data_IF_707888380601
#
_entry.id   IF_707888380601
#
_cell.length_a   1.000
_cell.length_b   1.000
_cell.length_c   1.000
_cell.angle_alpha   90.00
_cell.angle_beta   90.00
_cell.angle_gamma   90.00
#
_symmetry.space_group_name_H-M   'P 1'
#
loop_
_entity.id
_entity.type
_entity.pdbx_description
1 polymer ?
#
# COMPACT_ATOMS: atom_id res chain seq x y z
N UNK A 1 12.36 1.11 -43.21
CA UNK A 1 11.08 0.12 -42.81
C UNK A 1 11.26 -0.37 -41.57
N UNK A 2 12.66 -1.44 -41.98
CA UNK A 2 13.17 -2.29 -40.57
C UNK A 2 13.61 -1.68 -39.24
N UNK A 3 14.11 -0.24 -39.21
CA UNK A 3 14.25 0.39 -37.75
C UNK A 3 12.58 0.62 -36.87
N UNK A 4 10.94 0.21 -37.89
CA UNK A 4 9.79 0.55 -37.42
C UNK A 4 9.44 -0.68 -36.67
N UNK A 5 9.45 -2.18 -37.16
CA UNK A 5 9.53 -3.47 -36.68
C UNK A 5 9.98 -3.57 -35.57
N UNK A 6 11.27 -3.19 -35.20
CA UNK A 6 11.99 -3.53 -33.94
C UNK A 6 11.44 -2.55 -32.87
N UNK A 7 11.14 -1.55 -33.06
CA UNK A 7 10.61 -0.39 -31.65
C UNK A 7 8.89 -0.93 -31.44
N UNK A 8 8.32 -1.81 -33.00
CA UNK A 8 7.17 -1.71 -32.47
C UNK A 8 7.20 -3.54 -31.54
N UNK A 9 8.17 -4.49 -31.67
CA UNK A 9 8.41 -5.79 -31.26
C UNK A 9 9.10 -5.37 -29.88
N UNK A 10 9.65 -4.21 -29.77
CA UNK A 10 10.27 -3.70 -28.06
C UNK A 10 9.12 -3.56 -27.37
N UNK A 11 8.01 -2.70 -27.87
CA UNK A 11 6.53 -2.49 -27.11
C UNK A 11 5.78 -3.50 -26.72
N UNK A 12 5.68 -4.53 -28.03
CA UNK A 12 4.68 -5.43 -27.59
C UNK A 12 5.41 -6.47 -26.90
N UNK A 13 6.85 -6.88 -26.64
CA UNK A 13 7.22 -7.75 -25.89
C UNK A 13 7.64 -7.06 -24.19
N UNK A 14 7.73 -5.96 -23.99
CA UNK A 14 7.86 -5.36 -22.74
C UNK A 14 5.95 -5.10 -22.58
N UNK A 15 5.03 -4.92 -23.00
CA UNK A 15 3.72 -5.27 -23.03
C UNK A 15 3.25 -6.36 -21.89
N UNK A 16 3.77 -7.27 -22.65
CA UNK A 16 3.45 -8.67 -22.41
C UNK A 16 4.09 -9.07 -20.57
N UNK A 17 5.39 -8.86 -20.78
CA UNK A 17 5.85 -8.83 -19.38
C UNK A 17 5.59 -8.17 -17.99
N UNK A 18 4.71 -7.11 -18.51
CA UNK A 18 4.17 -6.25 -17.43
C UNK A 18 3.16 -6.92 -17.16
N UNK A 19 2.27 -7.01 -18.20
CA UNK A 19 0.71 -7.38 -17.76
C UNK A 19 0.48 -8.81 -17.06
N UNK A 20 1.83 -9.96 -17.53
CA UNK A 20 1.94 -10.99 -16.72
C UNK A 20 2.84 -11.02 -15.14
N UNK A 21 3.41 -9.72 -14.96
CA UNK A 21 3.76 -9.40 -13.77
C UNK A 21 2.95 -8.91 -12.53
N UNK A 22 1.71 -8.40 -13.68
CA UNK A 22 0.65 -7.80 -12.47
C UNK A 22 -0.27 -8.91 -12.14
N UNK A 23 -0.39 -10.15 -13.11
CA UNK A 23 -1.22 -10.98 -13.27
C UNK A 23 -0.56 -12.02 -11.54
N UNK A 24 0.85 -12.27 -11.94
CA UNK A 24 1.39 -12.77 -11.08
C UNK A 24 1.09 -11.99 -9.36
N UNK A 25 1.46 -10.74 -9.64
CA UNK A 25 1.40 -10.17 -8.24
C UNK A 25 -0.26 -10.00 -7.57
N UNK A 26 -1.11 -9.81 -8.87
CA UNK A 26 -2.64 -10.18 -8.24
C UNK A 26 -2.86 -11.53 -8.10
N UNK A 27 -2.45 -12.36 -8.47
CA UNK A 27 -2.69 -13.66 -7.82
C UNK A 27 -2.01 -14.32 -6.19
N UNK A 28 -0.84 -13.27 -6.27
CA UNK A 28 -0.52 -14.07 -4.82
C UNK A 28 -0.72 -12.79 -4.00
N UNK A 29 -1.19 -11.49 -4.20
CA UNK A 29 -2.46 -10.84 -3.24
C UNK A 29 -3.50 -11.55 -2.70
N UNK A 30 -4.34 -12.07 -3.70
CA UNK A 30 -5.15 -12.51 -3.34
C UNK A 30 -4.87 -13.94 -2.68
N UNK A 31 -4.04 -14.93 -2.57
CA UNK A 31 -3.53 -15.71 -1.71
C UNK A 31 -3.24 -15.36 -0.06
N UNK A 32 -2.25 -14.15 -0.33
CA UNK A 32 -2.28 -13.80 1.04
C UNK A 32 -2.92 -13.41 1.71
N UNK A 33 -4.00 -12.61 1.01
CA UNK A 33 -5.49 -12.17 1.89
C UNK A 33 -6.13 -13.27 2.46
N UNK A 34 -5.83 -14.41 2.57
CA UNK A 34 -6.01 -15.58 3.05
C UNK A 34 -5.22 -15.96 4.49
N UNK A 35 -4.33 -15.81 4.27
CA UNK A 35 -2.93 -15.88 5.45
C UNK A 35 -3.30 -15.70 6.99
N UNK A 36 -3.43 -16.35 7.77
CA UNK A 36 -4.21 -15.95 8.94
C UNK A 36 -3.55 -14.53 9.66
N UNK A 37 -2.01 -14.73 9.34
CA UNK A 37 -1.60 -12.97 9.86
C UNK A 37 -2.53 -11.68 9.29
N UNK A 38 -2.77 -11.99 7.69
CA UNK A 38 -3.67 -10.86 7.16
C UNK A 38 -4.90 -10.64 7.46
N UNK A 39 -5.56 -11.50 7.59
CA UNK A 39 -6.84 -11.93 8.70
C UNK A 39 -6.70 -11.50 10.01
N UNK A 40 -5.84 -11.42 10.47
CA UNK A 40 -6.29 -11.06 11.80
C UNK A 40 -6.14 -9.62 11.98
N UNK A 41 -4.78 -9.27 11.01
CA UNK A 41 -4.98 -7.66 10.94
C UNK A 41 -6.27 -6.89 10.37
N UNK A 42 -6.71 -7.47 9.68
CA UNK A 42 -8.28 -7.44 9.09
C UNK A 42 -9.09 -7.12 9.77
N UNK A 43 -8.94 -7.77 11.34
CA UNK A 43 -9.73 -8.09 12.28
C UNK A 43 -9.90 -6.64 13.34
N UNK A 44 -8.44 -5.89 13.32
CA UNK A 44 -7.83 -5.14 13.61
C UNK A 44 -9.15 -3.69 13.87
N UNK A 45 -8.73 -3.14 12.27
CA UNK A 45 -10.10 -2.34 12.09
C UNK A 45 -11.75 -2.17 13.02
N UNK A 46 -12.38 -4.10 13.31
CA UNK A 46 -13.47 -3.72 13.72
C UNK A 46 -13.50 -3.67 15.31
N UNK A 47 -12.22 -4.03 15.57
CA UNK A 47 -11.92 -4.44 17.32
C UNK A 47 -11.45 -3.33 17.72
N UNK A 48 -10.65 -2.01 17.25
CA UNK A 48 -10.29 -0.54 17.27
C UNK A 48 -11.88 0.51 16.90
N UNK A 49 -12.55 -0.27 16.40
CA UNK A 49 -14.15 0.97 15.80
C UNK A 49 -14.89 0.27 16.98
N UNK A 50 -15.13 -0.74 17.31
CA UNK A 50 -15.86 -1.23 18.39
C UNK A 50 -15.19 -0.87 19.99
N UNK A 51 -14.24 -0.40 20.03
CA UNK A 51 -13.95 0.11 21.12
C UNK A 51 -14.33 1.48 21.79
N UNK A 52 -13.49 2.41 20.06
CA UNK A 52 -13.94 3.50 20.17
C UNK A 52 -14.95 3.96 20.22
N UNK A 53 -16.21 3.10 19.35
CA UNK A 53 -17.61 3.48 19.56
C UNK A 53 -18.41 3.23 21.12
N UNK A 54 -17.76 2.11 21.22
CA UNK A 54 -18.71 1.71 22.43
C UNK A 54 -17.35 2.49 23.98
N UNK A 55 -16.49 2.97 23.87
CA UNK A 55 -15.54 3.91 24.74
C UNK A 55 -16.86 5.11 24.91
N UNK A 56 -16.84 5.78 23.72
CA UNK A 56 -17.51 6.81 23.78
C UNK A 56 -18.86 6.99 23.92
N UNK A 57 -19.71 5.95 23.86
CA UNK A 57 -20.56 5.52 24.02
C UNK A 57 -21.24 5.16 25.24
N UNK A 58 -20.16 4.18 26.35
CA UNK A 58 -20.82 4.02 27.85
C UNK A 58 -19.68 5.57 28.49
N UNK A 59 -18.86 6.17 28.11
CA UNK A 59 -18.43 7.46 28.42
C UNK A 59 -19.40 9.36 28.33
N UNK A 60 -19.54 9.00 27.40
CA UNK A 60 -19.74 10.46 26.56
C UNK A 60 -21.65 10.71 25.53
N UNK A 61 -21.71 9.26 26.40
CA UNK A 61 -23.62 9.54 25.33
C UNK A 61 -24.40 10.13 25.82
N UNK A 62 -24.80 10.02 27.16
CA UNK A 62 -25.80 11.01 27.69
C UNK A 62 -25.29 12.60 27.78
N UNK A 63 -24.12 13.11 28.00
CA UNK A 63 -23.57 14.07 28.02
C UNK A 63 -23.50 14.89 26.51
N UNK A 64 -23.40 14.12 25.81
CA UNK A 64 -22.90 14.89 24.60
C UNK A 64 -24.05 14.93 23.98
N UNK A 65 -25.60 14.06 23.97
CA UNK A 65 -26.66 14.09 23.34
C UNK A 65 -27.09 15.47 23.99
N UNK A 66 -27.51 15.33 25.53
CA UNK A 66 -28.10 16.69 26.46
C UNK A 66 -27.61 17.82 25.85
N UNK A 67 -25.97 18.22 25.67
CA UNK A 67 -25.38 18.95 24.72
C UNK A 67 -25.68 19.18 23.35
N UNK A 68 -26.14 18.28 22.27
CA UNK A 68 -26.87 18.58 21.47
C UNK A 68 -28.04 19.09 21.20
N UNK A 69 -28.44 18.65 22.50
CA UNK A 69 -30.00 18.93 22.53
C UNK A 69 -29.57 20.47 22.84
N UNK A 70 -29.17 21.29 23.73
CA UNK A 70 -29.36 22.53 24.19
C UNK A 70 -28.51 22.88 22.97
N UNK A 71 -27.70 22.68 22.09
CA UNK A 71 -27.20 23.36 20.81
C UNK A 71 -28.75 23.55 19.70
N UNK A 72 -29.35 22.59 19.74
CA UNK A 72 -30.07 22.81 18.82
C UNK A 72 -31.65 23.43 19.46
N UNK A 73 -31.78 23.78 20.34
CA UNK A 73 -32.72 24.70 21.43
C UNK A 73 -32.10 26.07 21.31
N UNK A 74 -30.88 26.22 21.16
CA UNK A 74 -29.99 27.92 21.34
C UNK A 74 -30.62 27.94 19.72
N UNK A 75 -30.19 27.72 18.43
CA UNK A 75 -30.53 28.35 17.14
C UNK A 75 -31.24 28.45 16.62
N UNK A 76 -31.92 29.83 16.29
CA UNK A 76 -33.06 29.76 15.88
C UNK A 76 -33.21 28.68 14.59
N UNK A 77 -32.87 28.87 13.89
CA UNK A 77 -32.43 28.25 12.56
C UNK A 77 -33.22 26.68 12.30
N UNK A 78 -32.80 26.26 13.71
CA UNK A 78 -33.13 24.89 14.27
C UNK A 78 -34.38 24.76 15.03
N UNK A 79 -34.84 25.69 15.15
CA UNK A 79 -36.23 26.32 15.79
C UNK A 79 -37.46 26.23 14.71
N UNK A 80 -37.33 27.01 13.66
CA UNK A 80 -37.70 27.17 12.38
C UNK A 80 -38.03 25.58 11.74
N UNK A 81 -36.96 24.88 11.77
CA UNK A 81 -37.07 23.55 11.18
C UNK A 81 -37.93 23.22 11.92
N UNK A 82 -37.56 22.90 13.26
CA UNK A 82 -38.35 22.20 14.59
C UNK A 82 -39.93 22.27 14.43
N UNK A 83 -40.31 23.16 13.81
CA UNK A 83 -42.16 24.22 14.44
C UNK A 83 -43.01 23.76 13.16
N UNK A 84 -41.74 23.61 11.72
CA UNK A 84 -42.36 23.21 10.59
C UNK A 84 -42.60 21.58 10.52
N UNK A 85 -41.66 20.50 11.35
CA UNK A 85 -41.87 19.58 11.48
C UNK A 85 -43.29 19.48 12.92
N UNK A 86 -43.06 19.67 13.67
CA UNK A 86 -44.20 19.80 14.53
C UNK A 86 -45.46 20.27 13.79
N UNK A 87 -45.73 21.16 12.50
CA UNK A 87 -46.32 21.30 11.74
C UNK A 87 -46.87 20.24 10.92
N UNK A 88 -46.16 19.18 10.74
CA UNK A 88 -46.25 17.93 10.23
C UNK A 88 -47.20 16.82 10.73
N UNK A 89 -47.05 16.93 12.57
CA UNK A 89 -47.37 16.18 13.17
C UNK A 89 -46.38 15.29 13.81
N UNK A 90 -44.68 15.25 13.24
CA UNK A 90 -43.63 14.99 13.19
C UNK A 90 -43.34 14.93 14.59
N UNK A 91 -43.76 15.53 15.69
CA UNK A 91 -43.22 15.80 17.50
C UNK A 91 -42.63 14.78 17.95
N UNK A 92 -42.13 13.45 17.03
CA UNK A 92 -41.89 12.35 17.70
C UNK A 92 -40.43 12.25 17.42
N UNK A 93 -40.29 12.86 16.38
CA UNK A 93 -38.92 12.78 15.15
C UNK A 93 -38.04 14.09 15.92
N UNK A 94 -38.35 14.33 17.22
CA UNK A 94 -37.58 15.27 17.57
C UNK A 94 -37.06 15.14 18.71
N UNK A 95 -37.32 14.03 19.33
CA UNK A 95 -36.98 13.09 20.04
C UNK A 95 -35.84 12.67 19.90
N UNK A 96 -35.69 11.99 18.51
CA UNK A 96 -34.62 11.13 18.02
C UNK A 96 -33.40 12.20 17.24
N UNK A 97 -33.88 13.09 16.75
CA UNK A 97 -32.81 14.38 16.25
C UNK A 97 -31.52 14.36 16.65
N UNK A 98 -31.38 14.79 17.84
CA UNK A 98 -29.88 15.29 18.82
C UNK A 98 -29.36 13.57 18.97
N UNK A 99 -29.45 12.59 19.06
CA UNK A 99 -29.12 11.65 18.98
C UNK A 99 -28.51 11.04 17.78
N UNK A 100 -29.40 11.39 16.78
CA UNK A 100 -29.15 11.17 15.68
C UNK A 100 -28.03 11.72 15.24
N UNK A 101 -27.96 13.49 15.44
CA UNK A 101 -26.98 14.35 15.04
C UNK A 101 -25.32 13.88 15.64
N UNK A 102 -25.44 13.45 16.94
CA UNK A 102 -24.48 12.97 17.47
C UNK A 102 -23.71 11.75 16.78
N UNK A 103 -24.40 10.83 16.60
CA UNK A 103 -24.23 9.92 15.85
C UNK A 103 -23.34 9.85 14.66
N UNK A 104 -23.91 11.15 13.76
CA UNK A 104 -24.10 11.26 12.36
C UNK A 104 -22.14 11.94 12.39
N UNK A 105 -22.26 12.42 13.28
CA UNK A 105 -20.80 13.46 14.16
C UNK A 105 -19.81 12.64 14.44
N UNK A 106 -19.73 11.97 15.11
CA UNK A 106 -18.84 10.57 15.71
C UNK A 106 -18.67 9.76 15.07
N UNK A 107 -19.53 9.10 14.06
CA UNK A 107 -18.73 7.50 13.26
C UNK A 107 -18.05 8.50 12.47
N UNK A 108 -18.18 9.63 11.62
CA UNK A 108 -17.03 9.76 10.74
C UNK A 108 -15.49 9.74 11.52
N UNK A 109 -15.52 10.64 12.29
CA UNK A 109 -14.40 10.74 13.41
C UNK A 109 -13.99 9.63 13.60
N UNK A 110 -14.46 8.20 14.30
CA UNK A 110 -14.30 7.57 14.00
C UNK A 110 -13.38 6.57 13.51
N UNK A 111 -14.48 6.37 12.06
CA UNK A 111 -13.99 5.76 10.87
C UNK A 111 -12.65 6.54 10.28
N UNK A 112 -12.39 7.58 10.49
CA UNK A 112 -10.54 8.42 10.31
C UNK A 112 -9.88 8.05 11.15
N UNK A 113 -10.20 8.22 12.35
CA UNK A 113 -9.21 7.82 14.02
C UNK A 113 -8.51 6.43 13.55
N UNK A 114 -9.83 5.39 13.10
CA UNK A 114 -9.38 4.38 13.01
C UNK A 114 -8.73 3.89 11.59
N UNK A 115 -9.24 4.09 10.49
CA UNK A 115 -8.40 4.24 9.21
C UNK A 115 -6.93 5.16 8.88
N UNK A 116 -6.62 5.63 10.15
CA UNK A 116 -5.20 6.38 10.07
C UNK A 116 -4.75 5.47 11.49
N UNK A 117 -5.32 5.04 12.22
CA UNK A 117 -4.69 3.62 13.06
C UNK A 117 -3.89 2.44 12.63
N UNK A 118 -4.92 1.87 11.41
CA UNK A 118 -4.74 0.56 10.41
C UNK A 118 -4.10 0.63 9.53
N UNK A 119 -3.55 2.28 8.47
CA UNK A 119 -2.77 2.84 8.03
C UNK A 119 -1.89 2.28 8.34
N UNK A 120 -1.09 3.10 9.72
CA UNK A 120 -0.31 3.05 10.03
C UNK A 120 0.27 2.04 10.50
N UNK A 121 -0.38 1.09 10.97
CA UNK A 121 -0.03 -0.45 11.55
C UNK A 121 -0.05 -1.37 10.53
N UNK A 122 -0.79 -1.44 9.58
CA UNK A 122 -1.06 -2.34 8.77
C UNK A 122 -0.36 -2.35 7.31
N UNK A 123 0.19 -1.35 6.64
CA UNK A 123 0.58 -0.96 5.55
C UNK A 123 2.16 -1.62 5.84
N UNK A 124 3.16 -1.29 7.04
CA UNK A 124 4.62 -1.79 7.18
C UNK A 124 4.45 -2.89 7.59
N UNK A 125 3.63 -3.52 8.62
CA UNK A 125 3.18 -5.26 8.89
C UNK A 125 3.18 -5.72 7.75
N UNK A 126 2.42 -5.53 6.12
CA UNK A 126 2.16 -5.78 5.19
C UNK A 126 3.80 -6.19 4.41
N UNK A 127 4.19 -4.94 3.80
CA UNK A 127 5.42 -4.62 3.62
C UNK A 127 6.48 -5.88 3.99
N UNK A 128 6.53 -5.56 5.61
CA UNK A 128 7.70 -6.39 6.10
C UNK A 128 7.41 -7.89 6.07
N UNK A 129 6.10 -8.43 6.06
CA UNK A 129 5.65 -9.72 6.20
C UNK A 129 5.91 -10.94 4.41
N UNK A 130 5.87 -9.39 2.91
CA UNK A 130 6.54 -9.78 1.58
C UNK A 130 7.52 -9.80 1.41
N UNK A 131 8.16 -8.58 2.20
CA UNK A 131 10.24 -8.90 2.14
C UNK A 131 10.66 -9.66 2.45
N UNK A 132 10.39 -10.18 3.69
CA UNK A 132 10.93 -11.12 4.76
C UNK A 132 10.62 -12.51 3.97
N UNK A 133 9.27 -13.06 2.88
CA UNK A 133 9.31 -14.47 2.57
C UNK A 133 9.71 -14.38 1.40
N UNK A 134 9.40 -13.10 0.39
CA UNK A 134 9.47 -13.29 -0.81
C UNK A 134 11.16 -12.61 -1.18
N UNK A 135 11.57 -11.53 -0.53
CA UNK A 135 12.39 -10.73 -0.89
C UNK A 135 13.84 -10.79 0.19
N UNK A 136 14.22 -11.93 0.92
CA UNK A 136 15.23 -11.78 2.05
C UNK A 136 16.56 -11.01 1.36
N UNK A 137 17.03 -10.69 0.32
CA UNK A 137 17.96 -10.21 -0.30
C UNK A 137 17.78 -8.90 -0.75
N UNK A 138 16.68 -8.52 -0.39
CA UNK A 138 16.42 -7.05 -0.51
C UNK A 138 16.96 -6.41 0.60
N UNK A 139 18.09 -5.53 0.37
CA UNK A 139 18.38 -4.65 1.80
C UNK A 139 17.10 -3.52 2.04
N UNK A 140 17.07 -3.42 3.44
CA UNK A 140 15.79 -2.35 3.84
C UNK A 140 16.91 -1.60 4.55
N UNK A 141 16.46 -0.38 3.33
CA UNK A 141 17.17 1.39 4.01
C UNK A 141 17.01 1.58 5.05
N UNK A 142 16.33 1.43 5.61
CA UNK A 142 15.20 2.01 6.67
C UNK A 142 15.21 3.79 7.00
N UNK A 143 15.08 4.52 5.95
CA UNK A 143 14.95 5.82 5.29
C UNK A 143 13.33 6.07 5.60
N UNK A 144 12.63 5.33 5.84
CA UNK A 144 11.31 5.68 6.27
C UNK A 144 10.96 7.02 7.12
N UNK A 145 10.89 8.18 6.74
CA UNK A 145 10.44 9.09 7.97
C UNK A 145 9.18 9.60 8.05
N UNK A 146 8.43 9.20 9.33
CA UNK A 146 6.83 9.30 9.55
C UNK A 146 6.87 10.65 9.16
N UNK A 147 7.35 11.65 9.20
CA UNK A 147 6.86 12.92 8.62
C UNK A 147 7.17 12.97 7.65
N UNK A 148 7.61 12.97 6.98
CA UNK A 148 7.77 12.25 4.84
C UNK A 148 6.57 11.69 4.49
N UNK A 149 6.27 10.28 4.94
CA UNK A 149 5.03 9.32 4.98
C UNK A 149 3.56 10.68 5.13
N UNK A 150 3.74 11.36 6.11
CA UNK A 150 2.83 12.35 6.60
C UNK A 150 2.35 13.43 5.68
N UNK A 151 3.73 14.06 5.48
CA UNK A 151 3.79 15.43 4.45
C UNK A 151 3.56 14.63 2.69
N UNK A 152 3.60 13.48 2.64
CA UNK A 152 3.41 13.05 1.33
C UNK A 152 1.86 12.87 1.31
N UNK A 153 0.97 11.90 2.33
CA UNK A 153 -0.19 11.45 2.47
C UNK A 153 -1.24 13.30 2.20
N UNK A 154 -0.65 14.18 3.12
CA UNK A 154 -1.58 15.17 3.28
C UNK A 154 -1.50 15.99 1.49
N UNK A 155 -0.45 16.35 0.83
CA UNK A 155 0.14 16.57 -0.44
C UNK A 155 -0.77 15.71 -1.14
N UNK A 156 -0.59 14.01 -0.97
CA UNK A 156 -1.69 13.71 -2.12
C UNK A 156 -3.19 13.91 -1.87
N UNK A 157 -3.69 14.31 -0.10
CA UNK A 157 -4.94 14.25 -0.12
C UNK A 157 -5.37 15.90 -0.57
N UNK A 158 -4.55 16.63 -0.54
CA UNK A 158 -4.73 17.96 -1.18
C UNK A 158 -5.09 18.21 -2.52
N UNK A 159 -4.21 17.42 -3.19
CA UNK A 159 -4.31 16.80 -4.63
C UNK A 159 -4.97 16.72 -4.90
N UNK A 160 -5.79 15.38 -4.51
CA UNK A 160 -7.63 14.86 -4.18
C UNK A 160 -8.46 15.96 -4.22
N UNK A 161 -8.49 16.51 -3.26
CA UNK A 161 -9.42 17.39 -2.96
C UNK A 161 -9.48 18.63 -4.25
N UNK A 162 -8.67 19.30 -4.76
CA UNK A 162 -8.14 20.02 -5.96
C UNK A 162 -8.95 19.23 -7.16
N UNK A 163 -8.42 17.86 -7.14
CA UNK A 163 -9.21 17.30 -8.59
C UNK A 163 -10.44 17.20 -8.72
N UNK A 164 -10.77 16.56 -7.27
CA UNK A 164 -12.40 16.76 -7.18
C UNK A 164 -13.05 17.81 -7.26
N UNK A 165 -12.81 19.23 -6.39
CA UNK A 165 -12.99 20.37 -6.89
C UNK A 165 -13.53 20.92 -8.22
N UNK A 166 -11.80 20.60 -9.21
CA UNK A 166 -12.26 20.83 -10.35
C UNK A 166 -13.10 19.82 -11.51
N UNK A 167 -13.39 18.49 -10.94
CA UNK A 167 -14.38 17.94 -11.64
C UNK A 167 -15.70 17.78 -11.41
N UNK A 168 -16.27 19.00 -10.58
CA UNK A 168 -17.26 18.66 -9.88
C UNK A 168 -18.49 19.27 -11.23
N UNK A 169 -17.91 20.60 -12.18
CA UNK A 169 -18.78 20.61 -13.00
C UNK A 169 -18.57 19.88 -14.47
N UNK A 170 -17.86 18.88 -14.19
CA UNK A 170 -17.72 17.53 -15.37
C UNK A 170 -18.85 16.58 -14.67
N UNK A 171 -19.00 16.40 -13.57
CA UNK A 171 -20.23 15.41 -13.46
C UNK A 171 -21.61 16.00 -13.78
N UNK A 172 -22.22 16.69 -14.09
CA UNK A 172 -23.03 16.51 -14.72
C UNK A 172 -23.29 15.89 -16.10
N UNK A 173 -22.34 15.40 -16.53
CA UNK A 173 -22.13 14.71 -17.97
C UNK A 173 -22.48 12.90 -17.09
N UNK A 174 -23.33 12.51 -17.37
CA UNK A 174 -22.96 10.91 -16.50
C UNK A 174 -21.92 10.35 -16.63
N UNK A 175 -21.81 10.06 -18.01
CA UNK A 175 -20.49 9.14 -18.12
C UNK A 175 -18.85 9.40 -17.26
N UNK A 176 -18.99 10.86 -17.25
CA UNK A 176 -17.85 11.12 -16.38
C UNK A 176 -18.33 11.21 -14.83
N UNK A 177 -19.35 11.28 -14.33
CA UNK A 177 -19.58 10.80 -12.66
C UNK A 177 -19.31 9.39 -12.47
N UNK A 178 -19.44 8.59 -13.26
CA UNK A 178 -18.93 7.08 -13.68
C UNK A 178 -17.35 6.58 -13.10
N UNK A 179 -16.75 7.46 -14.37
CA UNK A 179 -15.45 7.39 -14.28
C UNK A 179 -14.21 7.92 -13.47
N UNK A 180 -14.68 9.37 -13.15
CA UNK A 180 -13.89 10.44 -13.09
C UNK A 180 -13.36 9.81 -11.20
N UNK A 181 -14.24 9.37 -10.34
CA UNK A 181 -14.37 9.62 -9.16
C UNK A 181 -13.52 8.20 -8.94
N UNK A 182 -13.28 6.97 -9.71
CA UNK A 182 -12.65 5.82 -9.47
C UNK A 182 -11.41 6.60 -9.86
N UNK A 183 -10.94 7.12 -11.22
CA UNK A 183 -9.94 7.49 -11.57
C UNK A 183 -9.02 8.38 -10.41
N UNK A 184 -9.83 9.64 -9.91
CA UNK A 184 -9.37 9.99 -8.67
C UNK A 184 -8.67 9.51 -7.82
N UNK A 185 -9.74 8.33 -7.49
CA UNK A 185 -9.00 7.41 -6.00
C UNK A 185 -8.28 6.53 -6.24
N UNK A 186 -8.29 6.22 -7.75
CA UNK A 186 -7.45 4.84 -8.16
C UNK A 186 -5.92 5.91 -8.51
N UNK A 187 -6.15 7.26 -8.43
CA UNK A 187 -5.25 7.93 -8.99
C UNK A 187 -4.13 8.32 -7.48
N UNK A 188 -5.12 8.79 -6.63
CA UNK A 188 -4.31 8.61 -5.07
C UNK A 188 -4.01 7.35 -4.45
N UNK A 189 -4.84 6.29 -4.42
CA UNK A 189 -4.56 4.90 -3.89
C UNK A 189 -2.79 4.78 -4.46
N UNK A 190 -2.73 4.61 -6.06
CA UNK A 190 -1.29 3.95 -6.60
C UNK A 190 -0.44 5.14 -6.12
N UNK A 191 -0.81 6.47 -5.79
CA UNK A 191 0.85 7.38 -4.90
C UNK A 191 0.87 7.48 -3.47
N UNK A 192 -0.31 6.88 -2.75
CA UNK A 192 0.09 6.41 -1.56
C UNK A 192 0.84 5.27 -1.24
N UNK A 193 -0.22 4.16 -1.83
CA UNK A 193 0.73 2.78 -1.75
C UNK A 193 1.73 2.72 -2.55
N UNK A 194 1.89 3.06 -3.74
CA UNK A 194 3.35 2.54 -4.02
C UNK A 194 4.51 3.45 -3.08
N UNK A 195 4.24 4.62 -2.28
CA UNK A 195 5.65 5.36 -1.48
C UNK A 195 5.34 4.37 -0.33
N UNK A 196 4.28 4.44 0.28
CA UNK A 196 4.10 3.00 1.61
C UNK A 196 5.40 1.58 1.28
N UNK A 197 4.85 1.20 -0.02
CA UNK A 197 5.55 -0.03 -0.43
C UNK A 197 7.10 0.61 -0.40
N UNK A 198 7.43 1.50 -0.89
CA UNK A 198 8.85 1.72 -1.64
C UNK A 198 9.49 2.05 -0.45
N UNK A 199 9.22 3.34 0.78
CA UNK A 199 10.20 3.99 1.56
C UNK A 199 10.78 3.21 2.23
N UNK A 200 10.65 2.31 2.82
CA UNK A 200 11.31 1.48 3.42
C UNK A 200 12.54 0.45 2.82
N UNK A 201 12.59 0.41 1.29
CA UNK A 201 13.49 -0.71 0.57
C UNK A 201 14.21 0.28 -0.52
N UNK A 202 13.56 1.10 -0.95
CA UNK A 202 13.93 2.17 -2.38
C UNK A 202 14.55 3.36 -1.97
N UNK A 203 15.53 4.02 -2.79
CA UNK A 203 15.78 5.20 -2.47
C UNK A 203 14.98 6.68 -3.11
N UNK A 204 15.35 7.66 -2.95
CA UNK A 204 14.11 8.51 -3.39
C UNK A 204 14.18 8.44 -4.90
N UNK A 205 15.57 8.77 -5.42
CA UNK A 205 15.68 8.26 -6.85
C UNK A 205 15.35 7.35 -7.59
N UNK A 206 15.15 5.55 -6.91
CA UNK A 206 14.49 4.36 -7.32
C UNK A 206 13.14 4.80 -7.36
N UNK A 207 12.60 5.40 -6.61
CA UNK A 207 11.50 5.26 -6.19
C UNK A 207 10.41 6.19 -7.56
N UNK A 208 11.15 7.46 -7.67
CA UNK A 208 10.65 8.26 -8.81
C UNK A 208 11.27 7.98 -10.25
N UNK A 209 12.29 6.93 -10.36
CA UNK A 209 12.41 6.32 -11.57
C UNK A 209 10.91 4.88 -11.86
N UNK A 210 10.87 3.76 -11.03
CA UNK A 210 9.83 3.06 -10.60
C UNK A 210 8.58 4.05 -11.26
N UNK A 211 8.41 4.94 -10.64
CA UNK A 211 6.99 5.89 -10.86
C UNK A 211 6.53 5.98 -11.97
N UNK A 212 8.02 6.28 -12.78
CA UNK A 212 7.43 7.15 -14.15
C UNK A 212 7.85 5.70 -15.03
N UNK A 213 8.15 4.90 -15.05
CA UNK A 213 8.57 3.69 -15.59
C UNK A 213 7.44 2.98 -15.87
N UNK A 214 6.50 2.78 -14.66
CA UNK A 214 5.20 1.98 -14.75
C UNK A 214 3.95 3.21 -13.99
N UNK A 215 4.02 4.29 -14.39
CA UNK A 215 2.53 4.51 -14.19
C UNK A 215 1.64 3.93 -14.75
N UNK A 216 1.19 3.88 -15.78
CA UNK A 216 0.04 3.54 -16.64
C UNK A 216 -0.35 1.72 -15.54
N UNK A 217 0.71 0.87 -15.51
CA UNK A 217 0.21 -0.20 -14.98
C UNK A 217 -0.56 0.24 -12.93
N UNK A 218 0.70 0.87 -12.38
CA UNK A 218 0.16 1.43 -10.95
C UNK A 218 -1.22 1.93 -10.72
N UNK A 219 -1.60 2.91 -11.78
CA UNK A 219 -3.10 3.92 -12.12
C UNK A 219 -3.89 2.60 -12.60
N UNK A 220 -3.70 1.71 -13.51
CA UNK A 220 -4.79 0.61 -13.32
C UNK A 220 -5.13 -0.39 -12.57
N UNK A 221 -3.89 -0.63 -11.93
CA UNK A 221 -4.04 -1.34 -10.03
C UNK A 221 -5.02 -0.23 -9.18
N UNK A 222 -4.03 1.03 -9.42
CA UNK A 222 -5.27 1.57 -8.37
C UNK A 222 -6.53 1.96 -8.93
N UNK A 223 -7.08 1.99 -10.11
CA UNK A 223 -8.30 2.30 -10.53
C UNK A 223 -9.19 0.72 -10.04
N UNK A 224 -8.51 -0.12 -10.44
CA UNK A 224 -9.18 -2.22 -10.09
C UNK A 224 -9.17 -1.45 -8.60
N UNK A 225 -8.65 -1.56 -7.59
CA UNK A 225 -8.84 -1.70 -6.19
C UNK A 225 -9.52 -0.17 -5.88
N UNK A 226 -9.78 0.96 -6.39
CA UNK A 226 -10.48 1.76 -5.93
C UNK A 226 -12.09 1.23 -6.47
N UNK A 227 -12.19 0.49 -7.26
CA UNK A 227 -13.47 -0.28 -7.73
C UNK A 227 -13.78 -0.84 -6.61
N UNK A 228 -12.97 -2.06 -6.76
CA UNK A 228 -13.17 -2.48 -5.27
C UNK A 228 -13.80 -2.48 -3.87
N UNK A 229 -13.08 -0.74 -4.18
CA UNK A 229 -13.29 -0.38 -2.26
C UNK A 229 -15.70 0.11 -2.60
N UNK A 230 -15.70 -0.13 -3.49
CA UNK A 230 -17.56 -0.38 -3.64
C UNK A 230 -18.27 -1.11 -3.50
N UNK A 231 -17.11 -2.37 -3.45
CA UNK A 231 -17.64 -3.16 -2.65
C UNK A 231 -18.56 -3.93 -1.65
N UNK A 232 -18.12 -3.35 -0.50
CA UNK A 232 -19.44 -2.87 0.58
C UNK A 232 -20.53 -2.48 0.34
N UNK A 233 -20.09 -1.51 -0.59
CA UNK A 233 -22.18 -0.87 -0.88
C UNK A 233 -22.91 -2.00 -1.96
N UNK A 234 -22.20 -2.65 -2.82
CA UNK A 234 -22.62 -3.49 -3.39
C UNK A 234 -23.51 -4.56 -2.46
N UNK A 235 -22.63 -5.05 -1.43
CA UNK A 235 -23.33 -6.04 -0.24
C UNK A 235 -24.85 -5.33 0.24
N UNK A 236 -24.61 -4.16 0.29
CA UNK A 236 -26.23 -3.42 0.35
C UNK A 236 -27.56 -3.91 -0.35
N UNK A 237 -26.95 -3.89 -1.62
CA UNK A 237 -27.90 -3.85 -3.18
C UNK A 237 -28.18 -5.35 -3.46
N UNK A 238 -27.39 -6.08 -2.90
CA UNK A 238 -27.79 -7.36 -3.66
C UNK A 238 -28.73 -8.28 -2.66
N UNK A 239 -29.46 -8.23 -1.56
CA UNK A 239 -30.63 -8.73 -1.67
C UNK A 239 -31.29 -7.92 -0.24
N UNK A 240 -32.73 -7.87 -0.33
CA UNK A 240 -33.41 -7.32 0.66
C UNK A 240 -33.19 -8.24 1.82
N UNK A 241 -32.66 -9.43 2.05
CA UNK A 241 -31.92 -9.91 3.15
C UNK A 241 -30.79 -9.32 4.18
N UNK A 242 -30.26 -8.13 3.16
CA UNK A 242 -29.53 -7.14 4.01
C UNK A 242 -30.01 -6.12 5.00
N UNK A 243 -31.21 -6.41 4.73
CA UNK A 243 -32.05 -4.94 5.78
C UNK A 243 -32.12 -6.08 7.14
N UNK A 244 -32.74 -6.93 7.45
CA UNK A 244 -32.99 -8.05 8.64
C UNK A 244 -31.73 -8.49 8.58
N UNK A 245 -30.58 -8.43 8.43
CA UNK A 245 -29.33 -8.11 8.98
C UNK A 245 -28.40 -7.47 8.51
N UNK A 246 -29.02 -6.36 9.22
CA UNK A 246 -28.39 -5.01 9.06
C UNK A 246 -27.17 -4.71 9.61
N UNK A 247 -27.05 -5.06 11.10
CA UNK A 247 -26.03 -5.65 12.13
C UNK A 247 -25.08 -6.11 11.69
N UNK A 248 -25.18 -7.36 10.76
CA UNK A 248 -23.91 -8.47 10.74
C UNK A 248 -23.68 -8.16 9.44
N UNK A 249 -24.39 -7.15 8.65
CA UNK A 249 -23.78 -6.74 6.47
C UNK A 249 -22.96 -5.72 7.19
N UNK A 250 -23.45 -4.65 8.16
CA UNK A 250 -22.73 -3.79 8.68
C UNK A 250 -21.15 -4.10 9.46
N UNK A 251 -21.08 -5.18 10.38
CA UNK A 251 -19.54 -5.18 10.12
C UNK A 251 -18.80 -6.53 8.94
N UNK A 252 -19.63 -7.25 8.39
CA UNK A 252 -19.00 -7.93 7.32
C UNK A 252 -18.66 -6.45 6.58
N UNK A 253 -19.55 -5.43 6.15
CA UNK A 253 -19.23 -4.27 5.23
C UNK A 253 -17.84 -3.78 5.44
N UNK A 254 -17.77 -3.82 6.83
CA UNK A 254 -16.37 -3.09 7.45
C UNK A 254 -15.19 -4.59 7.07
N UNK A 255 -15.47 -4.57 7.35
CA UNK A 255 -14.30 -5.99 7.65
C UNK A 255 -13.87 -6.47 5.77
N UNK A 256 -14.81 -6.40 4.71
CA UNK A 256 -14.93 -6.02 3.22
C UNK A 256 -13.75 -5.41 2.81
N UNK A 257 -14.31 -3.48 3.33
CA UNK A 257 -13.62 -2.55 3.03
C UNK A 257 -11.93 -2.93 3.84
N UNK A 258 -11.70 -3.68 4.66
CA UNK A 258 -10.19 -3.83 5.59
C UNK A 258 -9.83 -4.70 4.06
N UNK A 259 -10.54 -5.88 3.74
CA UNK A 259 -9.99 -7.04 3.21
C UNK A 259 -9.10 -6.30 2.24
N UNK A 260 -9.86 -5.77 1.29
CA UNK A 260 -10.18 -4.71 0.11
C UNK A 260 -8.72 -4.07 0.21
N UNK A 261 -8.37 -3.00 1.40
CA UNK A 261 -7.30 -2.31 1.64
C UNK A 261 -5.85 -3.23 1.75
N UNK A 262 -5.98 -4.68 2.77
CA UNK A 262 -5.20 -5.51 2.66
C UNK A 262 -5.14 -6.12 1.24
N UNK A 263 -5.56 -6.29 0.55
CA UNK A 263 -5.39 -7.03 -0.82
C UNK A 263 -4.62 -5.75 -1.71
N UNK A 264 -5.32 -4.44 -1.71
CA UNK A 264 -4.65 -3.59 -2.39
C UNK A 264 -2.77 -3.12 -1.86
N UNK A 265 -2.50 -3.20 -0.57
CA UNK A 265 -1.72 -2.94 0.00
C UNK A 265 -0.45 -3.74 -0.61
N UNK A 266 -1.09 -5.52 -0.18
CA UNK A 266 -0.28 -6.83 -0.67
C UNK A 266 -0.21 -7.00 -2.63
N UNK A 267 -1.05 -6.07 -3.08
CA UNK A 267 -0.86 -6.46 -4.69
C UNK A 267 0.65 -5.39 -5.30
N UNK A 268 0.00 -3.96 -4.45
CA UNK A 268 1.34 -2.56 -4.76
C UNK A 268 2.66 -3.32 -3.88
N UNK A 269 2.36 -3.76 -3.29
CA UNK A 269 4.09 -4.38 -2.74
C UNK A 269 4.63 -5.43 -3.22
N UNK A 270 4.04 -6.46 -3.85
CA UNK A 270 4.47 -7.62 -4.46
C UNK A 270 4.79 -7.48 -6.27
N UNK A 271 4.00 -6.27 -6.70
CA UNK A 271 4.18 -6.05 -7.71
C UNK A 271 6.05 -5.19 -7.60
N UNK A 272 5.54 -4.13 -6.64
CA UNK A 272 6.41 -2.95 -6.57
C UNK A 272 8.40 -3.10 -5.96
N UNK A 273 7.99 -4.52 -5.04
CA UNK A 273 9.09 -4.67 -4.87
C UNK A 273 9.99 -5.46 -5.73
N UNK A 274 9.39 -6.24 -6.97
CA UNK A 274 9.22 -7.08 -7.84
C UNK A 274 10.04 -5.86 -8.68
N UNK A 275 9.35 -5.17 -9.46
CA UNK A 275 10.12 -4.34 -10.60
C UNK A 275 11.46 -3.24 -9.48
N UNK A 276 11.60 -3.31 -8.53
CA UNK A 276 12.76 -2.88 -8.04
C UNK A 276 13.50 -3.67 -7.89
N UNK A 277 13.71 -4.83 -7.53
CA UNK A 277 14.68 -5.83 -7.75
C UNK A 277 15.18 -5.97 -9.47
N UNK A 278 14.20 -6.02 -10.18
CA UNK A 278 15.03 -5.93 -11.90
C UNK A 278 15.12 -4.90 -12.08
N UNK A 279 14.97 -3.47 -11.15
CA UNK A 279 15.85 -2.70 -11.61
C UNK A 279 16.93 -2.80 -11.23
N UNK A 280 17.56 -3.14 -10.02
CA UNK A 280 18.65 -3.19 -9.49
C UNK A 280 19.12 -4.43 -10.33
N UNK A 281 18.72 -5.65 -10.13
CA UNK A 281 19.54 -6.34 -11.51
C UNK A 281 20.25 -5.56 -12.91
N UNK A 282 19.04 -4.92 -13.55
CA UNK A 282 19.69 -4.44 -14.81
C UNK A 282 20.48 -3.11 -14.55
N UNK A 283 20.29 -2.50 -13.12
CA UNK A 283 21.35 -1.32 -13.05
C UNK A 283 22.85 -2.32 -12.72
N UNK A 284 22.88 -3.27 -11.98
CA UNK A 284 24.24 -4.30 -11.14
C UNK A 284 24.82 -4.91 -12.88
N UNK A 285 23.77 -5.12 -14.10
CA UNK A 285 24.40 -5.29 -15.24
C UNK A 285 25.23 -4.32 -15.99
N UNK A 286 24.66 -3.40 -16.22
CA UNK A 286 25.20 -1.60 -17.11
C UNK A 286 26.55 -1.37 -15.93
N UNK A 287 26.61 -1.42 -14.86
CA UNK A 287 27.69 -1.34 -13.84
C UNK A 287 29.09 -2.06 -14.05
N UNK A 288 28.49 -3.29 -14.50
CA UNK A 288 29.54 -4.68 -14.60
C UNK A 288 30.87 -3.90 -16.17
N UNK A 289 32.02 -4.32 -15.81
CA UNK A 289 32.52 -3.50 -17.25
C UNK A 289 32.25 -4.98 -18.35
N UNK A 290 32.20 -4.48 -19.33
CA UNK A 290 32.24 -5.32 -20.87
C UNK A 290 33.34 -6.29 -20.23
N UNK A 291 33.35 -7.60 -20.26
CA UNK A 291 34.48 -8.31 -20.00
C UNK A 291 35.20 -8.36 -21.37
N UNK A 292 36.00 -7.76 -21.24
CA UNK A 292 36.67 -7.31 -22.56
C UNK A 292 37.22 -9.20 -23.05
N UNK A 293 37.13 -9.28 -24.44
CA UNK A 293 37.33 -10.05 -24.82
C UNK A 293 38.92 -9.91 -25.17
N UNK A 294 39.75 -10.36 -24.17
CA UNK A 294 40.61 -10.68 -23.60
C UNK A 294 41.13 -11.88 -24.30
N UNK A 295 41.55 -11.82 -25.35
CA UNK A 295 42.30 -13.23 -26.06
C UNK A 295 43.19 -13.44 -25.70
N UNK A 296 43.22 -14.53 -24.49
CA UNK A 296 43.94 -15.42 -23.72
C UNK A 296 45.00 -15.78 -24.90
N UNK A 297 45.87 -15.10 -25.75
CA UNK A 297 47.02 -15.67 -26.47
C UNK A 297 47.89 -15.20 -25.47
N UNK A 298 47.70 -15.62 -24.06
CA UNK A 298 49.34 -15.93 -23.51
C UNK A 298 49.84 -17.00 -24.17
N UNK A 299 50.93 -16.77 -24.95
CA UNK A 299 51.37 -17.82 -25.66
C UNK A 299 52.52 -18.24 -24.18
N UNK A 300 52.54 -19.47 -23.90
CA UNK A 300 53.15 -20.33 -22.97
C UNK A 300 54.56 -19.68 -22.76
N UNK A 301 55.29 -19.32 -21.10
CA UNK A 301 56.67 -18.88 -20.94
C UNK A 301 57.38 -20.39 -21.51
N UNK A 302 58.51 -20.09 -22.81
CA UNK A 302 59.10 -21.05 -23.23
C UNK A 302 60.02 -21.28 -21.61
N UNK A 303 59.72 -22.00 -21.31
CA UNK A 303 60.28 -23.39 -20.31
C UNK A 303 61.56 -24.38 -21.28
N UNK A 304 62.53 -23.76 -21.66
CA UNK A 304 63.72 -24.45 -22.19
C UNK A 304 64.52 -24.69 -20.82
N UNK A 305 65.09 -26.44 -20.97
CA UNK A 305 65.78 -26.74 -19.87
C UNK A 305 67.12 -26.40 -19.55
N UNK A 306 67.74 -25.12 -19.47
CA UNK A 306 69.17 -25.11 -18.99
C UNK A 306 69.68 -24.72 -17.53
N UNK A 307 70.23 -25.67 -16.69
CA UNK A 307 71.33 -25.27 -15.53
C UNK A 307 70.45 -25.84 -14.17
N UNK A 308 70.88 -27.70 -13.93
CA UNK A 308 70.92 -28.63 -12.97
C UNK A 308 72.02 -27.70 -12.29
N UNK A 309 71.92 -26.70 -11.18
CA UNK A 309 73.27 -26.87 -9.72
C UNK A 309 72.57 -27.24 -8.92
N UNK A 310 73.40 -28.44 -8.32
CA UNK A 310 72.78 -29.35 -6.85
C UNK A 310 73.00 -28.32 -5.65
N UNK A 311 72.32 -28.80 -4.61
CA UNK A 311 72.42 -28.10 -3.65
C UNK A 311 73.30 -27.94 -2.19
N UNK A 312 73.20 -26.39 -2.11
CA UNK A 312 73.73 -25.91 -0.68
C UNK A 312 72.83 -25.87 0.15
N UNK A 313 73.37 -26.13 1.49
CA UNK A 313 73.09 -26.22 2.91
C UNK A 313 71.96 -25.42 3.18
N UNK A 314 70.94 -25.81 4.38
CA UNK A 314 70.19 -25.08 4.80
C UNK A 314 70.40 -24.35 5.84
N UNK A 315 70.32 -23.25 6.33
CA UNK A 315 70.75 -22.60 7.35
C UNK A 315 69.53 -23.00 8.79
N UNK A 316 69.97 -23.45 9.70
CA UNK A 316 68.96 -23.72 10.97
C UNK A 316 68.29 -22.93 11.39
N UNK A 317 67.46 -22.22 11.32
CA UNK A 317 66.54 -21.08 12.26
C UNK A 317 65.39 -20.77 11.44
N UNK A 318 64.83 -21.74 10.98
CA UNK A 318 63.61 -21.42 10.71
C UNK A 318 62.05 -21.82 12.39
N UNK A 319 62.02 -20.61 12.55
CA UNK A 319 60.98 -20.72 13.85
C UNK A 319 59.66 -20.87 13.26
N UNK A 320 59.52 -21.66 13.42
CA UNK A 320 57.68 -22.52 13.34
C UNK A 320 56.96 -21.81 14.05
N UNK A 321 56.30 -21.18 14.12
CA UNK A 321 54.79 -20.21 14.27
C UNK A 321 53.70 -21.00 13.98
N UNK A 322 53.60 -22.19 15.59
CA UNK A 322 52.54 -22.82 15.61
C UNK A 322 51.14 -21.98 15.90
N UNK A 323 50.11 -22.03 15.57
CA UNK A 323 48.67 -21.39 15.13
C UNK A 323 47.74 -22.34 16.09
N UNK A 324 47.15 -22.15 17.28
CA UNK A 324 46.28 -22.62 17.75
C UNK A 324 45.09 -22.34 17.54
N UNK A 325 44.50 -23.66 17.13
CA UNK A 325 43.39 -24.34 16.62
C UNK A 325 42.45 -24.01 17.91
N UNK A 326 41.61 -23.11 17.86
CA UNK A 326 40.16 -22.86 18.52
C UNK A 326 39.20 -23.86 18.59
N UNK A 327 38.84 -24.60 19.35
CA UNK A 327 37.97 -25.93 19.75
C UNK A 327 36.20 -24.80 19.54
N UNK A 328 35.52 -25.46 19.08
CA UNK A 328 34.25 -25.45 18.91
C UNK A 328 33.90 -26.68 19.88
N UNK A 329 32.87 -25.52 20.83
CA UNK A 329 32.11 -26.69 21.99
C UNK A 329 30.28 -26.58 21.42
N UNK A 330 29.93 -27.76 21.78
CA UNK A 330 28.96 -28.26 20.98
C UNK A 330 27.45 -27.62 21.88
#
# INVERSE_FOLDING_TARGET
>A
MLAGMTADKTKTISGASSTSALFDALWRALAYCLHPRVIWLSVLPLVLSMVCLGGLAWWGWEAAVAQMRVGLDTWSLSQIFLGWLDGLGASGFRAFLAPLLVVIMAVPVVVVVTLLVVAMLMGPAIVKLVASRRFPGLASLHTASFAASAAWSLSATVLALLGLFVTLPLWFVPPFALVLPPLIWGWLTYRVLTYDALSSHATPDERKRLMTRHRTPLLAMGVITGYLGAAPSALWALSAITVALAPLVLVASVWIYTLVFAFSCLWFTHYLLAALQAQRLEEGQASSPPAGGGDFSAAPPDLSPAGFQPAGRVPADAVVIDVPSREVRP
#
